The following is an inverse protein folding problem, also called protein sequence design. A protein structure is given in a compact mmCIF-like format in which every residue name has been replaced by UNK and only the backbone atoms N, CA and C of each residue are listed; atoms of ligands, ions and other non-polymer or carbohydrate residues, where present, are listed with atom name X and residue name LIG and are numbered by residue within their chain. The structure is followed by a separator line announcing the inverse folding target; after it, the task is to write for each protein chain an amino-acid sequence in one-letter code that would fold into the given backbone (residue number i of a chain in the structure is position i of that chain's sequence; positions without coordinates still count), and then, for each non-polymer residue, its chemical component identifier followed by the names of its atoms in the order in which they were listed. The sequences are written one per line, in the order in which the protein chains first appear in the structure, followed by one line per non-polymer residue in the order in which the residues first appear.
data_IF_901210428433
#
_entry.id   IF_901210428433
#
_cell.length_a   1.000
_cell.length_b   1.000
_cell.length_c   1.000
_cell.angle_alpha   90.00
_cell.angle_beta   90.00
_cell.angle_gamma   90.00
#
_symmetry.space_group_name_H-M   'P 1'
#
loop_
_entity.id
_entity.type
_entity.pdbx_description
1 polymer ?
#
# COMPACT_ATOMS: atom_id res chain seq x y z
N UNK A 1 3.51 -17.49 -39.36
CA UNK A 1 4.52 -17.26 -38.20
C UNK A 1 2.77 -16.64 -37.43
N UNK A 2 2.92 -17.47 -36.06
CA UNK A 2 1.74 -17.35 -34.98
C UNK A 2 2.61 -16.07 -34.06
N UNK A 3 2.28 -15.06 -34.57
CA UNK A 3 2.16 -13.62 -33.47
C UNK A 3 1.99 -14.43 -32.02
N UNK A 4 3.39 -14.78 -31.53
CA UNK A 4 3.18 -15.29 -30.05
C UNK A 4 2.99 -14.05 -29.13
N UNK A 5 2.15 -13.45 -29.17
CA UNK A 5 1.54 -12.06 -28.16
C UNK A 5 1.99 -12.90 -26.86
N UNK A 6 3.15 -12.27 -26.15
CA UNK A 6 3.54 -12.47 -24.75
C UNK A 6 2.38 -12.10 -24.13
N UNK A 7 2.09 -13.50 -23.55
CA UNK A 7 0.39 -13.41 -22.24
C UNK A 7 1.30 -12.77 -21.55
N UNK A 8 0.67 -11.12 -21.37
CA UNK A 8 0.86 -11.00 -20.11
C UNK A 8 0.32 -11.15 -19.05
N UNK A 9 0.72 -12.37 -18.59
CA UNK A 9 0.10 -13.28 -16.97
C UNK A 9 0.85 -12.03 -15.85
N UNK A 10 0.44 -11.22 -15.87
CA UNK A 10 0.61 -10.43 -14.72
C UNK A 10 0.16 -11.03 -13.37
N UNK A 11 1.02 -11.67 -12.87
CA UNK A 11 -0.03 -13.23 -11.76
C UNK A 11 -0.54 -11.91 -10.55
N UNK A 12 -1.88 -11.57 -10.85
CA UNK A 12 -3.19 -10.94 -10.42
C UNK A 12 -3.20 -11.24 -8.79
N UNK A 13 -2.99 -12.50 -8.39
CA UNK A 13 -3.01 -13.38 -7.12
C UNK A 13 -1.96 -12.38 -6.33
N UNK A 14 -0.57 -12.78 -6.95
CA UNK A 14 0.32 -12.70 -6.41
C UNK A 14 0.96 -10.84 -6.23
N UNK A 15 -0.12 -10.15 -6.98
CA UNK A 15 -0.37 -8.61 -6.71
C UNK A 15 -1.30 -8.20 -5.60
N UNK A 16 -2.27 -9.35 -5.31
CA UNK A 16 -3.43 -9.01 -4.18
C UNK A 16 -2.73 -9.30 -3.03
N UNK A 17 -1.81 -10.02 -2.80
CA UNK A 17 -1.02 -10.89 -1.91
C UNK A 17 0.06 -9.88 -1.52
N UNK A 18 0.64 -8.78 -2.53
CA UNK A 18 1.51 -7.68 -2.08
C UNK A 18 0.83 -6.62 -1.33
N UNK A 19 -0.29 -6.40 -2.12
CA UNK A 19 -1.10 -5.43 -1.39
C UNK A 19 -1.56 -5.78 -0.22
N UNK A 20 -2.02 -6.97 0.12
CA UNK A 20 -2.66 -7.47 1.54
C UNK A 20 -1.47 -7.27 2.57
N UNK A 21 -0.07 -7.42 2.45
CA UNK A 21 1.15 -7.61 3.10
C UNK A 21 1.76 -6.00 3.31
N UNK A 22 1.52 -5.24 2.37
CA UNK A 22 1.25 -3.82 2.71
C UNK A 22 0.36 -2.85 3.31
N UNK A 23 -1.10 -3.50 3.16
CA UNK A 23 -1.92 -3.04 3.99
C UNK A 23 -1.79 -3.54 6.06
N UNK A 24 -1.00 -4.88 5.90
CA UNK A 24 -0.87 -5.17 7.28
C UNK A 24 0.24 -4.56 7.77
N UNK A 25 1.31 -4.73 6.96
CA UNK A 25 2.76 -3.31 7.45
C UNK A 25 2.44 -2.03 8.20
N UNK A 26 1.30 -1.37 7.42
CA UNK A 26 0.99 -0.14 7.14
C UNK A 26 0.29 -0.42 8.53
N UNK A 27 -0.62 -0.95 8.99
CA UNK A 27 -1.41 -1.29 10.23
C UNK A 27 -0.31 -1.47 11.52
N UNK A 28 0.62 -2.45 11.40
CA UNK A 28 1.60 -2.47 12.29
C UNK A 28 2.45 -1.74 12.63
N UNK A 29 2.79 -0.30 11.83
CA UNK A 29 3.54 0.43 11.57
C UNK A 29 2.47 1.80 12.71
N UNK A 30 1.18 2.04 12.19
CA UNK A 30 0.43 2.75 12.93
C UNK A 30 0.52 2.37 14.38
N UNK A 31 -0.14 1.48 14.72
CA UNK A 31 0.11 0.42 16.13
C UNK A 31 1.05 0.79 17.05
N UNK A 32 2.09 0.89 16.26
CA UNK A 32 3.84 1.23 17.04
C UNK A 32 3.65 2.41 17.46
N UNK A 33 3.65 3.81 16.26
CA UNK A 33 2.94 5.14 16.70
C UNK A 33 2.70 5.61 17.72
N UNK A 34 1.45 4.64 17.73
CA UNK A 34 0.33 5.36 18.52
C UNK A 34 1.28 4.63 19.93
N UNK A 35 1.54 3.28 20.03
CA UNK A 35 1.95 2.97 21.36
C UNK A 35 2.97 4.10 22.09
N UNK A 36 3.80 4.36 21.39
CA UNK A 36 4.75 5.11 21.10
C UNK A 36 4.63 6.88 21.84
N UNK A 37 3.60 7.23 21.22
CA UNK A 37 2.45 8.23 21.81
C UNK A 37 1.87 8.17 23.25
N UNK A 38 1.64 7.16 23.45
CA UNK A 38 0.78 6.92 24.62
C UNK A 38 1.73 6.83 25.50
N UNK A 39 3.15 5.93 25.24
CA UNK A 39 4.38 6.20 26.24
C UNK A 39 5.09 7.39 26.68
N UNK A 40 5.09 8.35 25.13
CA UNK A 40 5.38 9.64 25.52
C UNK A 40 4.46 10.75 26.45
N UNK A 41 3.21 10.40 26.34
CA UNK A 41 2.49 11.26 27.44
C UNK A 41 2.74 10.55 28.70
N UNK A 42 3.11 9.35 29.07
CA UNK A 42 2.69 9.13 30.72
C UNK A 42 4.30 9.41 30.89
N UNK A 43 5.05 10.51 30.24
CA UNK A 43 6.22 10.85 30.90
C UNK A 43 6.16 12.32 30.42
N UNK A 44 5.53 13.06 30.11
CA UNK A 44 5.37 14.46 29.44
C UNK A 44 6.13 15.37 30.16
N UNK A 45 5.63 15.72 31.80
CA UNK A 45 5.70 15.89 32.55
C UNK A 45 7.63 15.92 33.28
N UNK A 46 8.29 15.20 32.77
CA UNK A 46 9.56 15.01 32.75
C UNK A 46 10.48 15.04 31.10
N UNK A 47 9.60 14.79 30.41
CA UNK A 47 10.13 14.73 29.04
C UNK A 47 9.67 16.16 28.30
N UNK A 48 10.99 17.39 28.74
CA UNK A 48 11.20 18.59 28.28
C UNK A 48 12.35 19.13 27.48
N UNK A 49 11.66 20.18 26.71
CA UNK A 49 13.22 20.82 25.88
C UNK A 49 13.52 20.04 24.68
N UNK A 50 14.78 19.94 24.43
CA UNK A 50 14.65 19.24 23.33
C UNK A 50 15.04 18.23 22.65
N UNK A 51 14.67 17.10 23.54
CA UNK A 51 14.17 15.56 23.56
C UNK A 51 12.57 15.42 23.09
N UNK A 52 12.01 16.80 23.52
CA UNK A 52 10.50 16.50 23.02
C UNK A 52 10.43 17.32 21.61
N UNK A 53 11.15 18.50 21.31
CA UNK A 53 11.00 18.74 19.97
C UNK A 53 11.50 17.65 18.98
N UNK A 54 12.93 17.16 19.11
CA UNK A 54 12.81 15.68 18.37
C UNK A 54 11.99 14.94 18.58
N UNK A 55 11.21 14.31 19.41
CA UNK A 55 10.63 13.85 19.04
C UNK A 55 9.30 13.80 18.25
N UNK A 56 8.58 15.32 18.37
CA UNK A 56 7.67 15.84 17.63
C UNK A 56 8.11 15.81 16.24
N UNK A 57 9.28 16.23 15.71
CA UNK A 57 9.84 16.25 14.44
C UNK A 57 9.62 14.97 14.07
N UNK A 58 10.45 14.01 14.65
CA UNK A 58 10.52 12.51 14.20
C UNK A 58 9.13 11.68 14.17
N UNK A 59 8.01 12.36 15.06
CA UNK A 59 6.49 11.57 14.88
C UNK A 59 6.01 12.18 14.00
N UNK A 60 6.19 13.63 13.53
CA UNK A 60 5.77 14.21 12.24
C UNK A 60 6.09 14.03 11.15
N UNK A 61 7.37 13.76 10.86
CA UNK A 61 8.06 12.72 9.80
C UNK A 61 6.93 11.03 9.43
N UNK A 62 7.26 10.95 10.47
CA UNK A 62 6.34 9.58 10.20
C UNK A 62 5.12 9.41 10.20
N UNK A 63 4.33 10.28 10.77
CA UNK A 63 3.04 10.21 10.05
C UNK A 63 2.99 10.47 8.98
N UNK A 64 3.78 11.78 8.52
CA UNK A 64 3.80 12.05 6.81
C UNK A 64 4.38 10.73 5.84
N UNK A 65 5.09 9.93 6.46
CA UNK A 65 5.94 8.61 5.51
C UNK A 65 4.52 7.63 5.48
N UNK A 66 3.56 7.43 6.30
CA UNK A 66 2.68 6.71 6.72
C UNK A 66 1.83 7.06 6.27
N UNK A 67 1.86 8.70 6.00
CA UNK A 67 0.37 9.26 4.64
C UNK A 67 0.98 8.35 3.32
N UNK A 68 1.87 8.98 2.83
CA UNK A 68 2.79 8.66 1.42
C UNK A 68 2.46 7.26 1.43
N UNK A 69 2.61 6.50 1.95
CA UNK A 69 2.53 4.81 1.93
C UNK A 69 1.10 4.31 1.67
N UNK A 70 -0.02 5.31 2.42
CA UNK A 70 -0.92 5.02 2.28
C UNK A 70 -1.54 5.52 0.57
N UNK A 71 -1.18 6.28 0.10
CA UNK A 71 -1.41 7.01 -1.22
C UNK A 71 -0.31 6.19 -2.12
N UNK A 72 0.35 5.96 -1.85
CA UNK A 72 1.20 4.92 -2.97
C UNK A 72 0.49 3.67 -2.77
N UNK A 73 0.13 2.89 -1.72
CA UNK A 73 -0.80 1.52 -1.78
C UNK A 73 -2.51 2.09 -2.52
N UNK A 74 -3.01 2.84 -2.24
CA UNK A 74 -4.22 3.31 -3.14
C UNK A 74 -3.70 3.51 -4.43
N UNK A 75 -3.07 3.85 -4.74
CA UNK A 75 -2.78 4.22 -6.34
C UNK A 75 -2.01 2.57 -7.07
N UNK A 76 -1.41 1.70 -6.36
CA UNK A 76 -1.25 0.92 -6.80
C UNK A 76 -2.43 -0.18 -6.67
N UNK A 77 -3.25 -0.21 -5.63
CA UNK A 77 -4.80 -0.88 -6.10
C UNK A 77 -5.62 -0.91 -7.15
N UNK A 78 -5.59 0.71 -7.32
CA UNK A 78 -6.45 1.52 -8.51
C UNK A 78 -5.61 0.78 -10.00
N UNK A 79 -4.20 0.82 -9.90
CA UNK A 79 -3.61 0.14 -11.01
C UNK A 79 -3.90 -0.94 -11.08
N UNK A 80 -3.88 -1.74 -10.43
CA UNK A 80 -4.44 -3.54 -10.00
C UNK A 80 -6.10 -3.97 -10.88
N UNK A 81 -6.67 -3.02 -10.00
CA UNK A 81 -8.00 -3.21 -11.15
C UNK A 81 -8.30 -2.51 -12.25
N UNK A 82 -7.69 -1.53 -12.41
CA UNK A 82 -7.53 -1.49 -14.18
C UNK A 82 -6.82 -2.01 -15.20
N UNK A 83 -5.71 -2.97 -14.56
CA UNK A 83 -5.50 -4.09 -15.37
C UNK A 83 -6.31 -5.23 -14.97
N UNK A 84 -6.66 -5.05 -13.86
CA UNK A 84 -7.25 -6.54 -14.17
C UNK A 84 -8.72 -6.56 -15.60
N UNK A 85 -9.32 -5.14 -14.77
CA UNK A 85 -10.86 -4.80 -15.91
C UNK A 85 -9.97 -5.07 -17.37
N UNK A 86 -8.88 -4.88 -17.83
CA UNK A 86 -8.36 -4.45 -18.65
C UNK A 86 -8.10 -6.07 -19.36
N UNK A 87 -7.24 -6.93 -18.76
CA UNK A 87 -6.91 -8.16 -19.36
C UNK A 87 -8.46 -9.24 -19.46
N UNK A 88 -9.61 -8.53 -18.41
CA UNK A 88 -11.18 -9.67 -18.20
C UNK A 88 -11.56 -8.78 -19.72
N UNK A 89 -11.89 -8.01 -19.68
CA UNK A 89 -12.54 -7.46 -21.11
C UNK A 89 -11.78 -8.12 -22.66
N UNK A 90 -10.40 -7.83 -22.26
CA UNK A 90 -9.67 -8.55 -23.48
C UNK A 90 -10.23 -10.16 -23.67
N UNK A 91 -9.94 -10.66 -22.64
CA UNK A 91 -10.14 -12.54 -22.95
C UNK A 91 -11.58 -12.53 -22.75
N UNK A 92 -12.39 -11.78 -22.91
CA UNK A 92 -14.02 -12.10 -22.92
C UNK A 92 -14.38 -11.48 -24.13
N UNK A 93 -13.86 -10.64 -25.16
CA UNK A 93 -13.69 -10.00 -26.25
C UNK A 93 -13.08 -11.14 -27.11
N UNK A 94 -12.03 -11.80 -26.75
CA UNK A 94 -11.34 -12.79 -27.42
C UNK A 94 -12.10 -13.92 -27.35
N UNK A 95 -12.47 -14.03 -26.16
CA UNK A 95 -14.09 -15.12 -26.14
C UNK A 95 -15.47 -15.18 -27.35
N UNK A 96 -15.67 -13.90 -27.15
CA UNK A 96 -16.90 -13.12 -27.68
C UNK A 96 -16.36 -13.19 -29.17
N UNK A 97 -15.40 -13.01 -29.85
CA UNK A 97 -15.20 -13.34 -31.33
C UNK A 97 -14.63 -14.78 -31.70
N UNK A 98 -14.35 -15.42 -30.96
CA UNK A 98 -14.20 -17.01 -30.87
C UNK A 98 -15.22 -17.65 -30.97
N UNK A 99 -16.85 -17.17 -30.32
CA UNK A 99 -17.27 -17.96 -30.69
C UNK A 99 -17.70 -19.17 -29.33
N UNK A 100 -17.01 -19.56 -28.86
CA UNK A 100 -16.57 -20.27 -27.20
C UNK A 100 -17.01 -19.57 -26.06
#
# INVERSE_FOLDING_TARGET
MSADTPAFSVDLDKLEELAARMRAYKAAVADRLAQLEAKAKQVEGVWVGAAATAYSQAHSEWVAGVTDMQDGLAALESALKTAHESYTNAGTEARRILGI
#
